data_IF_528096942684
#
_entry.id   IF_528096942684
#
_cell.length_a   1.000
_cell.length_b   1.000
_cell.length_c   1.000
_cell.angle_alpha   90.00
_cell.angle_beta   90.00
_cell.angle_gamma   90.00
#
_symmetry.space_group_name_H-M   'P 1'
#
loop_
_entity.id
_entity.type
_entity.pdbx_description
1 polymer ?
#
# COMPACT_ATOMS: atom_id res chain seq x y z
N UNK A 1 -6.21 5.37 18.88
CA UNK A 1 -6.92 4.50 18.90
C UNK A 1 -6.30 4.42 20.17
N UNK A 2 -5.33 3.16 21.01
CA UNK A 2 -4.88 3.00 22.15
C UNK A 2 -4.72 4.49 22.92
N UNK A 3 -3.69 5.20 22.16
CA UNK A 3 -3.32 6.67 23.30
C UNK A 3 -4.76 7.11 23.54
N UNK A 4 -6.12 7.34 22.65
CA UNK A 4 -6.99 8.31 22.68
C UNK A 4 -7.87 7.69 23.89
N UNK A 5 -7.96 6.13 23.41
CA UNK A 5 -8.43 5.15 24.59
C UNK A 5 -8.33 5.82 25.87
N UNK A 6 -7.07 5.48 26.32
CA UNK A 6 -6.08 6.30 27.41
C UNK A 6 -6.67 7.41 28.28
N UNK A 7 -6.57 8.27 26.81
CA UNK A 7 -6.80 10.05 27.63
C UNK A 7 -8.30 9.79 28.01
N UNK A 8 -8.99 9.49 27.32
CA UNK A 8 -10.68 9.23 27.89
C UNK A 8 -11.00 8.16 28.71
N UNK A 9 -9.61 7.32 29.80
CA UNK A 9 -10.39 6.81 30.26
C UNK A 9 -11.45 5.76 30.14
N UNK A 10 -10.75 5.03 28.63
CA UNK A 10 -11.87 3.67 28.25
C UNK A 10 -11.04 2.77 28.26
N UNK A 11 -11.61 1.23 27.95
CA UNK A 11 -11.25 0.06 26.98
C UNK A 11 -10.55 0.35 26.26
N UNK A 12 -9.37 0.50 25.37
CA UNK A 12 -9.47 0.39 23.80
C UNK A 12 -10.21 -0.46 22.81
N UNK A 13 -10.63 -1.49 23.80
CA UNK A 13 -11.55 -2.73 22.73
C UNK A 13 -13.13 -1.76 23.02
N UNK A 14 -13.64 -1.45 23.84
CA UNK A 14 -14.67 -0.42 23.95
C UNK A 14 -14.50 0.76 22.90
N UNK A 15 -13.43 1.46 23.39
CA UNK A 15 -13.31 2.47 22.24
C UNK A 15 -13.70 2.38 20.92
N UNK A 16 -12.64 1.37 20.29
CA UNK A 16 -12.75 1.11 18.80
C UNK A 16 -13.96 0.48 18.54
N UNK A 17 -14.91 -0.30 19.35
CA UNK A 17 -15.90 -0.89 18.50
C UNK A 17 -17.25 0.48 18.84
N UNK A 18 -17.41 1.28 19.58
CA UNK A 18 -18.21 2.35 19.45
C UNK A 18 -17.60 3.49 18.44
N UNK A 19 -16.23 3.39 18.31
CA UNK A 19 -15.90 4.30 17.15
C UNK A 19 -16.44 3.92 15.84
N UNK A 20 -16.04 2.66 15.53
CA UNK A 20 -16.52 2.14 14.58
C UNK A 20 -18.29 1.73 14.15
N UNK A 21 -19.15 2.21 15.57
CA UNK A 21 -20.28 2.22 15.32
C UNK A 21 -20.69 3.39 15.14
N UNK A 22 -20.45 4.46 15.37
CA UNK A 22 -20.80 5.90 15.98
C UNK A 22 -20.03 6.89 14.22
N UNK A 23 -18.85 5.99 13.70
CA UNK A 23 -18.63 6.72 12.51
C UNK A 23 -17.34 7.73 13.18
N UNK A 24 -16.65 7.71 14.24
CA UNK A 24 -15.77 8.37 14.80
C UNK A 24 -14.51 7.48 14.15
N UNK A 25 -14.41 6.38 14.05
CA UNK A 25 -13.57 5.67 13.31
C UNK A 25 -13.81 4.84 12.21
N UNK A 26 -12.79 4.58 11.31
CA UNK A 26 -13.60 4.74 10.10
C UNK A 26 -12.46 3.11 9.63
N UNK A 27 -12.84 2.28 8.83
CA UNK A 27 -11.98 0.96 8.35
C UNK A 27 -11.31 1.74 7.24
N UNK A 28 -9.67 1.32 7.31
CA UNK A 28 -8.64 2.24 6.30
C UNK A 28 -9.27 1.59 4.50
N UNK A 29 -10.19 0.34 4.37
CA UNK A 29 -10.33 -0.05 3.07
C UNK A 29 -11.47 0.62 2.72
N UNK A 30 -12.27 1.44 3.41
CA UNK A 30 -13.25 2.49 2.85
C UNK A 30 -12.63 3.38 2.13
N UNK A 31 -11.19 4.24 2.56
CA UNK A 31 -10.86 5.10 1.56
C UNK A 31 -9.43 4.43 1.47
N UNK A 32 -8.88 4.02 0.61
CA UNK A 32 -7.36 3.41 0.41
C UNK A 32 -6.46 4.37 -0.28
N UNK A 33 -7.59 5.08 -0.61
CA UNK A 33 -6.58 6.43 -1.57
C UNK A 33 -6.38 8.06 -0.49
N UNK A 34 -6.56 7.15 0.90
CA UNK A 34 -6.10 8.85 1.84
C UNK A 34 -5.05 8.23 2.05
N UNK A 35 -3.94 9.30 1.89
CA UNK A 35 -2.27 9.08 2.16
C UNK A 35 -2.18 8.60 3.54
N UNK A 36 -3.28 8.85 4.63
CA UNK A 36 -2.98 7.88 5.96
C UNK A 36 -2.81 6.64 5.90
N UNK A 37 -3.79 5.70 4.73
CA UNK A 37 -4.68 4.01 5.17
C UNK A 37 -3.65 3.69 3.65
N UNK A 38 -2.66 4.00 3.13
CA UNK A 38 -1.74 3.22 2.31
C UNK A 38 -0.62 3.14 2.75
N UNK A 39 0.01 1.89 2.50
CA UNK A 39 1.72 1.51 2.67
C UNK A 39 2.82 2.54 2.81
N UNK A 40 3.25 2.78 3.28
CA UNK A 40 4.70 3.62 3.50
C UNK A 40 5.80 2.74 3.31
N UNK A 41 6.02 1.74 3.90
CA UNK A 41 7.42 1.35 3.79
C UNK A 41 7.03 -0.46 3.32
N UNK A 42 7.90 -1.28 2.57
CA UNK A 42 7.54 -2.48 2.13
C UNK A 42 9.19 -3.08 1.89
N UNK A 43 9.11 -4.16 2.65
CA UNK A 43 10.10 -5.14 2.49
C UNK A 43 9.81 -6.13 1.86
N UNK A 44 10.61 -6.84 0.63
CA UNK A 44 10.86 -8.04 0.29
C UNK A 44 11.72 -8.58 0.32
N UNK A 45 11.80 -9.65 0.47
CA UNK A 45 12.73 -11.41 0.69
C UNK A 45 12.00 -12.16 0.34
N UNK A 46 13.15 -12.77 -0.24
CA UNK A 46 12.88 -14.22 -0.92
C UNK A 46 11.54 -14.61 -1.76
N UNK A 47 11.23 -12.98 -2.26
CA UNK A 47 10.24 -12.81 -3.49
C UNK A 47 11.14 -12.02 -4.41
N UNK A 48 10.42 -11.69 -5.82
CA UNK A 48 10.42 -11.10 -6.64
C UNK A 48 9.20 -10.74 -7.16
N UNK A 49 8.54 -9.96 -6.32
CA UNK A 49 7.51 -9.49 -6.30
C UNK A 49 7.36 -8.28 -7.52
N UNK A 50 7.98 -7.81 -8.52
CA UNK A 50 8.03 -6.72 -9.55
C UNK A 50 8.19 -7.65 -10.51
N UNK A 51 9.25 -8.40 -10.46
CA UNK A 51 9.68 -9.42 -11.90
C UNK A 51 9.00 -10.82 -12.29
N UNK A 52 7.60 -11.17 -11.34
CA UNK A 52 7.89 -12.41 -11.00
C UNK A 52 6.13 -12.64 -10.56
N UNK A 53 5.46 -11.97 -9.32
CA UNK A 53 4.82 -12.59 -9.02
C UNK A 53 3.50 -11.43 -9.30
N UNK A 54 3.89 -10.22 -9.25
CA UNK A 54 3.16 -9.17 -9.26
C UNK A 54 2.60 -9.10 -10.85
N UNK A 55 1.03 -9.20 -10.60
CA UNK A 55 -0.10 -9.23 -11.82
C UNK A 55 -0.36 -7.61 -11.47
N UNK A 56 -0.27 -6.88 -12.73
CA UNK A 56 -0.65 -5.60 -13.13
C UNK A 56 0.72 -4.92 -12.66
N UNK A 57 1.72 -5.14 -13.04
CA UNK A 57 3.43 -4.71 -13.35
C UNK A 57 3.21 -3.16 -13.56
N UNK A 58 2.36 -2.63 -14.28
CA UNK A 58 2.25 -1.32 -14.50
C UNK A 58 1.93 -0.43 -13.55
N UNK A 59 0.96 -1.05 -13.02
CA UNK A 59 0.15 -0.45 -12.14
C UNK A 59 0.97 -0.41 -10.63
N UNK A 60 1.98 -1.75 -10.16
CA UNK A 60 2.88 -1.43 -9.19
C UNK A 60 3.53 -0.25 -9.39
N UNK A 61 4.38 -0.12 -10.46
CA UNK A 61 4.89 1.03 -10.95
C UNK A 61 4.40 2.25 -11.25
N UNK A 62 3.27 2.36 -11.48
CA UNK A 62 2.21 3.68 -11.67
C UNK A 62 1.76 3.89 -10.01
N UNK A 63 1.02 3.09 -9.02
CA UNK A 63 0.93 3.21 -7.29
C UNK A 63 0.84 3.33 -6.58
N UNK A 64 2.08 2.27 -6.63
CA UNK A 64 3.38 2.00 -5.29
C UNK A 64 4.72 2.55 -5.86
N UNK A 65 5.45 3.08 -6.51
CA UNK A 65 6.87 3.59 -7.14
C UNK A 65 6.62 4.70 -7.49
N UNK A 66 5.59 4.77 -8.43
CA UNK A 66 5.22 6.47 -8.80
C UNK A 66 6.56 6.72 -9.88
N UNK A 67 7.00 5.75 -10.66
CA UNK A 67 8.02 5.70 -11.68
C UNK A 67 6.83 5.71 -13.06
N UNK A 68 8.04 6.11 -14.48
CA UNK A 68 7.27 5.79 -15.79
C UNK A 68 6.65 4.40 -15.65
N UNK A 69 5.97 4.37 -16.38
CA UNK A 69 5.08 3.26 -16.57
C UNK A 69 4.08 3.08 -17.77
N UNK A 70 3.76 2.31 -18.01
CA UNK A 70 2.92 1.76 -19.64
C UNK A 70 1.82 1.16 -19.68
N UNK A 71 1.03 1.35 -18.49
CA UNK A 71 -0.48 1.63 -18.63
C UNK A 71 -1.19 2.60 -19.86
N UNK A 72 -1.80 1.70 -20.36
CA UNK A 72 -2.97 2.01 -21.87
C UNK A 72 -3.98 2.17 -21.66
N UNK A 73 -4.58 1.80 -20.40
CA UNK A 73 -6.11 1.99 -20.46
C UNK A 73 -6.36 3.35 -19.44
N UNK A 74 -7.66 3.92 -19.61
CA UNK A 74 -8.09 5.21 -18.82
C UNK A 74 -8.40 4.41 -17.69
N UNK A 75 -8.17 4.97 -16.23
CA UNK A 75 -9.09 4.60 -15.20
C UNK A 75 -10.27 5.10 -15.36
N UNK A 76 -11.57 5.11 -14.81
CA UNK A 76 -13.06 4.69 -14.34
C UNK A 76 -13.34 6.07 -14.96
N UNK A 77 -13.97 6.20 -16.16
CA UNK A 77 -14.70 7.53 -16.27
C UNK A 77 -15.96 8.23 -15.74
N UNK A 78 -16.09 9.16 -15.53
CA UNK A 78 -17.47 10.11 -15.21
C UNK A 78 -18.53 9.28 -15.11
N UNK A 79 -18.39 8.86 -16.06
CA UNK A 79 -20.01 7.91 -16.77
C UNK A 79 -19.92 6.80 -16.10
N UNK A 80 -19.06 5.81 -15.61
CA UNK A 80 -18.80 4.44 -15.10
C UNK A 80 -19.43 4.83 -13.61
N UNK A 81 -20.43 3.39 -13.31
CA UNK A 81 -20.46 3.02 -12.03
C UNK A 81 -19.45 3.24 -10.80
N UNK A 82 -19.49 4.23 -10.30
CA UNK A 82 -18.88 4.14 -8.97
C UNK A 82 -18.80 3.26 -7.76
N UNK A 83 -17.87 2.94 -7.08
CA UNK A 83 -18.35 2.08 -6.11
C UNK A 83 -19.08 2.77 -4.68
N UNK A 84 -20.12 1.65 -4.01
CA UNK A 84 -20.70 2.44 -3.12
C UNK A 84 -19.76 2.85 -1.60
N UNK A 85 -19.06 1.74 -1.73
CA UNK A 85 -18.65 1.23 0.00
C UNK A 85 -16.93 1.79 0.29
N UNK A 86 -16.53 2.59 -1.25
CA UNK A 86 -15.35 3.21 -1.06
C UNK A 86 -15.33 4.57 -1.73
N UNK A 87 -14.53 5.31 -1.16
CA UNK A 87 -14.56 6.70 -1.22
C UNK A 87 -14.22 6.93 -2.93
N UNK A 88 -14.96 7.57 -3.62
CA UNK A 88 -13.75 7.97 -4.87
C UNK A 88 -13.33 9.20 -4.74
N UNK A 89 -11.91 8.95 -5.43
CA UNK A 89 -10.93 10.17 -5.67
C UNK A 89 -10.95 10.35 -7.49
N UNK A 90 -11.06 11.47 -7.83
CA UNK A 90 -10.99 11.63 -9.47
C UNK A 90 -9.52 11.73 -9.86
N UNK A 91 -7.96 11.70 -9.34
CA UNK A 91 -6.96 11.31 -9.48
C UNK A 91 -6.62 10.12 -8.33
N UNK A 92 -6.17 9.07 -8.94
CA UNK A 92 -5.48 7.52 -8.09
C UNK A 92 -4.22 8.28 -7.32
N UNK A 93 -3.95 8.23 -6.63
CA UNK A 93 -2.87 7.96 -6.38
C UNK A 93 -1.50 7.53 -6.70
N UNK A 94 -0.24 8.27 -7.05
CA UNK A 94 0.91 7.51 -7.10
C UNK A 94 1.94 7.77 -6.40
N UNK A 95 3.22 7.02 -6.31
CA UNK A 95 4.28 6.73 -5.08
C UNK A 95 3.85 6.44 -3.83
N UNK A 96 2.81 5.58 -3.61
CA UNK A 96 2.08 4.85 -2.29
C UNK A 96 3.01 5.20 -1.63
N UNK A 97 4.41 4.16 -1.60
CA UNK A 97 5.86 3.69 -0.93
C UNK A 97 6.81 4.88 -0.67
N UNK A 98 7.17 5.24 0.63
CA UNK A 98 8.31 6.12 0.42
C UNK A 98 9.44 4.90 0.96
N UNK A 99 9.63 3.93 0.74
CA UNK A 99 10.80 2.91 1.02
C UNK A 99 10.21 1.29 0.63
N UNK A 100 10.95 0.94 -0.46
CA UNK A 100 11.26 -0.16 -1.00
C UNK A 100 12.90 -0.91 -0.51
N UNK A 101 12.57 -1.93 0.37
CA UNK A 101 13.41 -2.14 0.43
C UNK A 101 13.66 -4.12 0.33
N UNK A 102 14.89 -4.38 -0.70
CA UNK A 102 14.86 -5.69 -1.19
C UNK A 102 16.21 -6.41 -0.29
N UNK A 103 16.27 -7.66 0.10
CA UNK A 103 16.97 -8.79 0.28
C UNK A 103 16.72 -9.79 -0.70
N UNK A 104 18.37 -9.61 -1.51
CA UNK A 104 18.47 -10.95 -2.14
C UNK A 104 20.08 -10.87 -2.70
N UNK A 105 19.97 -12.07 -2.75
CA UNK A 105 21.48 -12.94 -2.98
C UNK A 105 21.84 -12.38 -4.62
N UNK A 106 21.03 -11.97 -5.78
CA UNK A 106 21.25 -11.41 -7.12
C UNK A 106 20.33 -10.50 -7.02
N UNK A 107 20.92 -9.27 -8.64
CA UNK A 107 20.31 -8.53 -8.87
C UNK A 107 18.94 -8.80 -9.40
N UNK A 108 17.61 -9.21 -8.73
CA UNK A 108 16.48 -9.27 -9.55
C UNK A 108 15.49 -7.87 -10.08
N UNK A 109 14.69 -8.31 -10.74
CA UNK A 109 13.81 -7.02 -10.71
C UNK A 109 13.77 -6.13 -9.97
N UNK A 110 13.14 -6.65 -8.81
CA UNK A 110 12.71 -6.18 -7.61
C UNK A 110 14.06 -5.50 -7.47
N UNK A 111 14.35 -5.84 -7.19
CA UNK A 111 15.62 -4.87 -6.29
C UNK A 111 16.29 -3.86 -7.63
N UNK A 112 16.06 -3.90 -8.68
CA UNK A 112 16.49 -2.51 -9.44
C UNK A 112 15.71 -1.70 -9.53
N UNK A 113 14.13 -1.74 -8.76
CA UNK A 113 13.33 -0.72 -8.71
C UNK A 113 13.39 -0.61 -7.09
N UNK A 114 14.37 -1.06 -6.69
CA UNK A 114 14.26 -0.83 -4.76
C UNK A 114 14.90 0.17 -4.68
N UNK A 115 14.84 1.19 -3.60
CA UNK A 115 15.69 2.25 -2.93
C UNK A 115 16.81 1.03 -2.00
N UNK A 116 16.57 0.28 -1.78
CA UNK A 116 17.80 -0.06 -1.00
C UNK A 116 17.29 -1.70 -0.95
N UNK A 117 19.03 -2.13 -1.34
CA UNK A 117 19.31 -3.30 -1.47
C UNK A 117 20.24 -4.07 -0.33
N UNK A 118 19.49 -5.19 -0.11
CA UNK A 118 20.66 -5.82 0.99
C UNK A 118 21.06 -7.42 0.30
N UNK A 119 22.13 -7.24 0.47
CA UNK A 119 22.84 -8.64 -0.08
C UNK A 119 22.49 -9.71 0.92
N UNK A 120 22.12 -10.91 0.90
CA UNK A 120 21.48 -11.60 1.68
C UNK A 120 22.47 -13.20 1.11
N UNK A 121 22.59 -14.37 2.45
CA UNK A 121 23.63 -15.03 2.23
C UNK A 121 22.65 -16.22 0.58
N UNK A 122 23.22 -17.06 0.12
CA UNK A 122 22.76 -18.19 -0.72
C UNK A 122 22.32 -19.06 0.29
N UNK A 123 21.89 -20.33 -0.76
CA UNK A 123 21.83 -21.18 0.19
C UNK A 123 22.77 -21.98 0.82
N UNK A 124 23.85 -21.86 0.60
CA UNK A 124 24.86 -22.69 1.25
C UNK A 124 25.91 -21.51 2.00
N UNK A 125 25.25 -20.62 2.22
CA UNK A 125 25.99 -19.85 3.08
C UNK A 125 25.36 -19.65 4.47
#
# INVERSE_FOLDING_TARGET
VVRDAQAAGVDPKEYTVRGLKDGTLVMSCEDPDHPSNWPRNLFVWRSNLLGSSGKGHEYFLKHLLGTSNGVQGKDMGPQEAKPEEVVWHDKAPEGKLDLLVTLDFRMSTTCLYSDIVLPTATWYE
#
